data_IF_200755092202
#
_entry.id   IF_200755092202
#
_cell.length_a   1.000
_cell.length_b   1.000
_cell.length_c   1.000
_cell.angle_alpha   90.00
_cell.angle_beta   90.00
_cell.angle_gamma   90.00
#
_symmetry.space_group_name_H-M   'P 1'
#
loop_
_entity.id
_entity.type
_entity.pdbx_description
1 polymer ?
#
# COMPACT_ATOMS: atom_id res chain seq x y z
N UNK A 1 28.69 1.60 -2.06
CA UNK A 1 28.30 -0.02 -1.25
C UNK A 1 28.46 0.20 0.59
N UNK A 2 27.28 0.06 0.55
CA UNK A 2 26.31 0.13 2.20
C UNK A 2 27.06 -0.25 2.99
N UNK A 3 28.28 -0.63 3.73
CA UNK A 3 28.57 -0.68 4.78
C UNK A 3 27.64 -0.19 6.03
N UNK A 4 26.72 -0.69 6.75
CA UNK A 4 25.87 -0.43 7.50
C UNK A 4 27.15 0.25 9.24
N UNK A 5 27.41 0.91 10.09
CA UNK A 5 27.89 1.58 11.20
C UNK A 5 27.87 -0.37 11.73
N UNK A 6 29.26 -0.21 13.00
CA UNK A 6 29.39 -1.62 13.75
C UNK A 6 28.30 -2.00 14.92
N UNK A 7 27.93 -0.59 15.44
CA UNK A 7 26.53 -0.10 16.30
C UNK A 7 25.33 -0.89 15.87
N UNK A 8 24.78 -0.91 14.51
CA UNK A 8 23.29 -1.47 14.04
C UNK A 8 23.71 -2.91 13.89
N UNK A 9 24.99 -3.61 13.67
CA UNK A 9 25.13 -5.24 14.17
C UNK A 9 24.77 -5.47 15.38
N UNK A 10 25.19 -4.80 16.01
CA UNK A 10 25.21 -5.05 17.46
C UNK A 10 24.42 -4.50 18.52
N UNK A 11 22.89 -3.89 18.02
CA UNK A 11 21.75 -3.76 18.35
C UNK A 11 20.83 -4.75 17.06
N UNK A 12 21.10 -5.58 16.29
CA UNK A 12 20.11 -6.75 15.63
C UNK A 12 21.04 -7.75 15.59
N UNK A 13 22.26 -7.91 16.65
CA UNK A 13 22.34 -9.42 17.58
C UNK A 13 21.43 -9.96 18.47
N UNK A 14 20.34 -8.73 19.45
CA UNK A 14 20.06 -9.27 20.28
C UNK A 14 18.46 -9.81 19.78
N UNK A 15 18.07 -8.73 18.52
CA UNK A 15 16.82 -8.76 18.24
C UNK A 15 16.18 -9.70 17.19
N UNK A 16 15.32 -9.41 16.28
CA UNK A 16 14.53 -10.09 15.08
C UNK A 16 15.73 -10.77 13.90
N UNK A 17 17.14 -10.30 14.11
CA UNK A 17 17.98 -10.22 12.84
C UNK A 17 18.07 -11.58 12.86
N UNK A 18 18.61 -12.86 13.28
CA UNK A 18 18.76 -13.73 13.54
C UNK A 18 17.73 -14.86 12.79
N UNK A 19 16.38 -14.49 13.04
CA UNK A 19 15.47 -14.86 12.48
C UNK A 19 14.99 -14.39 10.63
N UNK A 20 15.58 -13.28 10.64
CA UNK A 20 15.67 -12.11 9.16
C UNK A 20 16.75 -12.92 8.32
N UNK A 21 17.51 -13.31 8.72
CA UNK A 21 19.00 -13.58 8.31
C UNK A 21 18.83 -15.61 7.92
N UNK A 22 17.58 -16.59 8.75
CA UNK A 22 17.30 -17.70 8.57
C UNK A 22 16.63 -17.35 7.42
N UNK A 23 15.68 -16.52 7.70
CA UNK A 23 14.74 -16.35 6.55
C UNK A 23 15.14 -16.23 5.11
N UNK A 24 16.42 -14.98 5.05
CA UNK A 24 16.90 -14.92 3.70
C UNK A 24 17.65 -15.89 3.37
N UNK A 25 18.51 -16.72 4.22
CA UNK A 25 18.95 -17.95 3.84
C UNK A 25 18.17 -19.32 3.00
N UNK A 26 17.55 -19.34 3.69
CA UNK A 26 16.17 -20.29 3.58
C UNK A 26 15.68 -20.15 2.20
N UNK A 27 15.04 -18.82 2.00
CA UNK A 27 14.39 -18.99 1.10
C UNK A 27 14.71 -17.67 -0.09
N UNK A 28 16.67 -17.56 -0.13
CA UNK A 28 16.99 -17.07 -0.76
C UNK A 28 16.57 -15.54 -1.20
N UNK A 29 16.05 -14.91 0.01
CA UNK A 29 15.41 -13.79 -0.66
C UNK A 29 16.86 -12.65 -1.33
N UNK A 30 16.28 -11.88 -2.56
CA UNK A 30 16.58 -10.95 -2.99
C UNK A 30 16.89 -9.76 -2.41
N UNK A 31 18.10 -9.37 -2.14
CA UNK A 31 18.57 -8.23 -1.55
C UNK A 31 18.11 -6.85 -1.68
N UNK A 32 18.02 -6.91 -3.43
CA UNK A 32 17.55 -5.41 -3.96
C UNK A 32 15.93 -4.95 -3.86
N UNK A 33 15.30 -5.92 -2.93
CA UNK A 33 13.82 -5.70 -2.72
C UNK A 33 13.93 -4.88 -1.28
N UNK A 34 14.82 -5.37 -0.48
CA UNK A 34 14.77 -4.93 0.72
C UNK A 34 15.66 -3.25 1.20
N UNK A 35 16.68 -3.55 0.04
CA UNK A 35 17.84 -2.31 -0.10
C UNK A 35 16.71 -1.02 -1.20
N UNK A 36 15.73 -1.21 -1.92
CA UNK A 36 14.97 -0.62 -2.39
C UNK A 36 13.95 0.32 -1.46
N UNK A 37 13.06 -0.82 -0.54
CA UNK A 37 12.39 -0.34 0.66
C UNK A 37 13.27 0.57 1.65
N UNK A 38 14.57 0.28 1.72
CA UNK A 38 15.22 1.40 2.71
C UNK A 38 15.43 2.25 2.25
N UNK A 39 15.71 2.68 0.65
CA UNK A 39 16.81 3.65 0.34
C UNK A 39 15.40 4.52 -0.27
N UNK A 40 14.35 4.08 -0.32
CA UNK A 40 12.69 4.81 -0.50
C UNK A 40 12.45 5.35 0.71
N UNK A 41 12.02 4.92 1.96
CA UNK A 41 11.83 5.21 3.04
C UNK A 41 13.25 6.38 3.69
N UNK A 42 14.23 6.18 3.72
CA UNK A 42 15.12 7.06 3.62
C UNK A 42 15.52 8.56 3.11
N UNK A 43 14.60 8.41 1.67
CA UNK A 43 14.89 9.37 0.98
C UNK A 43 13.35 10.14 0.99
N UNK A 44 12.16 9.29 2.09
CA UNK A 44 11.21 9.88 2.23
C UNK A 44 10.96 10.85 3.83
N UNK A 45 12.07 10.53 4.38
CA UNK A 45 12.45 11.06 5.48
C UNK A 45 11.87 12.27 6.72
N UNK A 46 12.05 13.11 5.71
CA UNK A 46 10.98 14.83 5.74
C UNK A 46 9.67 14.89 5.84
N UNK A 47 9.37 13.39 5.05
CA UNK A 47 7.62 13.22 4.74
C UNK A 47 7.21 14.40 3.55
N UNK A 48 7.75 14.71 2.59
CA UNK A 48 7.39 15.52 1.67
C UNK A 48 5.81 15.53 1.03
N UNK A 49 5.43 15.58 0.67
CA UNK A 49 4.19 15.84 -0.10
C UNK A 49 4.15 15.32 -1.40
N UNK A 50 3.58 14.25 -1.95
CA UNK A 50 3.58 13.67 -3.76
C UNK A 50 3.21 14.70 -4.30
N UNK A 51 4.65 15.18 -5.49
CA UNK A 51 3.45 16.27 -6.30
C UNK A 51 3.14 15.68 -7.49
N UNK A 52 2.85 14.42 -7.47
CA UNK A 52 1.88 13.52 -8.63
C UNK A 52 1.25 12.45 -7.99
N UNK A 53 0.18 11.92 -8.42
CA UNK A 53 -0.07 10.44 -8.65
C UNK A 53 0.57 9.73 -9.04
N UNK A 54 1.41 10.34 -10.02
CA UNK A 54 2.74 8.86 -10.41
C UNK A 54 3.91 9.34 -9.06
N UNK A 55 3.80 9.89 -8.43
CA UNK A 55 5.13 9.56 -7.69
C UNK A 55 4.62 9.08 -6.34
N UNK A 56 3.32 9.22 -5.82
CA UNK A 56 2.30 8.20 -4.76
C UNK A 56 2.62 6.85 -5.37
N UNK A 57 2.31 6.25 -6.42
CA UNK A 57 2.08 5.10 -7.46
C UNK A 57 3.71 4.42 -7.41
N UNK A 58 5.06 5.47 -7.92
CA UNK A 58 6.32 5.06 -7.57
C UNK A 58 6.82 4.63 -6.36
N UNK A 59 6.26 5.96 -5.24
CA UNK A 59 6.87 5.67 -3.95
C UNK A 59 6.30 3.94 -3.24
N UNK A 60 5.00 3.74 -3.58
CA UNK A 60 4.08 2.74 -3.34
C UNK A 60 4.76 1.25 -4.18
N UNK A 61 4.79 0.80 -5.24
CA UNK A 61 6.28 0.38 -5.43
C UNK A 61 7.42 0.16 -5.15
N UNK A 62 8.32 0.78 -4.90
CA UNK A 62 9.26 0.90 -4.04
C UNK A 62 9.16 0.39 -2.69
N UNK A 63 8.36 0.69 -1.96
CA UNK A 63 7.83 0.10 -0.58
C UNK A 63 6.55 -1.03 -0.76
N UNK A 64 5.57 -1.02 -1.29
CA UNK A 64 4.62 -1.96 -0.96
C UNK A 64 4.89 -3.61 -1.72
N UNK A 65 5.30 -2.65 -3.23
CA UNK A 65 5.37 -4.27 -3.85
C UNK A 65 6.45 -4.49 -3.73
N UNK A 66 7.74 -3.99 -3.35
CA UNK A 66 9.14 -4.69 -2.88
C UNK A 66 8.67 -5.90 -1.52
N UNK A 67 8.06 -5.44 -0.90
CA UNK A 67 7.46 -6.36 0.19
C UNK A 67 6.38 -7.61 -0.35
N UNK A 68 5.83 -7.12 -1.26
CA UNK A 68 5.40 -8.58 -1.86
C UNK A 68 5.52 -9.45 -2.62
N UNK A 69 6.60 -8.62 -3.52
CA UNK A 69 7.92 -9.40 -4.08
C UNK A 69 8.61 -10.27 -2.95
N UNK A 70 9.08 -9.42 -1.65
CA UNK A 70 9.63 -10.47 -0.91
C UNK A 70 8.58 -11.86 -0.58
N UNK A 71 7.42 -11.72 -0.09
CA UNK A 71 6.75 -12.56 0.46
C UNK A 71 6.27 -13.97 -0.43
N UNK A 72 6.53 -13.35 -2.10
CA UNK A 72 6.16 -14.27 -2.57
C UNK A 72 7.34 -15.06 -3.26
N UNK A 73 8.82 -14.50 -2.89
CA UNK A 73 9.91 -15.45 -2.67
C UNK A 73 9.97 -16.45 -1.38
N UNK A 74 9.47 -15.90 -0.31
CA UNK A 74 8.82 -16.90 0.49
C UNK A 74 8.17 -18.05 0.75
N UNK A 75 7.06 -17.79 -0.58
CA UNK A 75 5.81 -18.88 -1.08
C UNK A 75 6.74 -19.75 -1.97
N UNK A 76 7.94 -19.46 -2.20
CA UNK A 76 8.76 -20.10 -3.42
C UNK A 76 7.92 -19.54 -4.68
N UNK A 77 7.51 -18.83 -5.21
CA UNK A 77 7.24 -17.91 -6.20
C UNK A 77 7.92 -17.51 -7.19
N UNK A 78 8.17 -17.53 -8.05
CA UNK A 78 9.40 -16.80 -8.69
C UNK A 78 8.66 -16.69 -10.26
N UNK A 79 7.59 -15.97 -10.78
CA UNK A 79 6.83 -15.48 -11.73
C UNK A 79 6.16 -14.68 -12.04
N UNK A 80 6.59 -14.17 -13.84
CA UNK A 80 6.84 -12.72 -14.12
C UNK A 80 4.58 -11.96 -13.81
N UNK A 81 4.20 -13.21 -14.09
CA UNK A 81 2.52 -12.77 -14.31
C UNK A 81 2.41 -12.90 -12.13
N UNK A 82 2.65 -13.30 -11.40
CA UNK A 82 2.48 -13.01 -10.02
C UNK A 82 3.03 -11.76 -9.56
N UNK A 83 4.65 -11.62 -10.26
CA UNK A 83 5.34 -10.13 -10.20
C UNK A 83 4.57 -9.01 -10.53
N UNK A 84 3.83 -8.74 -11.69
CA UNK A 84 3.16 -7.70 -11.88
C UNK A 84 1.58 -7.69 -11.37
N UNK A 85 0.91 -8.87 -10.68
CA UNK A 85 0.02 -8.73 -9.55
C UNK A 85 0.67 -8.16 -8.75
N UNK A 86 1.12 -8.67 -8.17
CA UNK A 86 2.28 -7.60 -6.72
C UNK A 86 2.55 -6.38 -7.11
N UNK A 87 2.97 -5.48 -8.60
CA UNK A 87 2.93 -4.70 -8.92
C UNK A 87 1.90 -3.67 -8.74
N UNK A 88 0.56 -4.24 -9.05
CA UNK A 88 -0.20 -3.81 -9.21
C UNK A 88 -1.06 -3.00 -7.83
N UNK A 89 -1.21 -4.12 -7.16
CA UNK A 89 -1.57 -5.05 -5.61
C UNK A 89 -0.85 -4.39 -4.16
N UNK A 90 0.63 -3.81 -4.88
CA UNK A 90 1.22 -3.13 -3.74
C UNK A 90 1.20 -1.73 -3.94
N UNK A 91 1.03 -1.42 -5.28
CA UNK A 91 0.68 0.10 -5.60
C UNK A 91 -0.84 0.88 -4.95
N UNK A 92 -1.74 0.03 -5.07
CA UNK A 92 -2.94 0.11 -4.82
C UNK A 92 -3.11 0.16 -3.42
N UNK A 93 -2.36 -0.97 -2.43
CA UNK A 93 -2.42 -0.39 -0.86
C UNK A 93 -1.52 0.85 -0.72
N UNK A 94 -0.63 0.99 -0.84
CA UNK A 94 0.12 2.45 -0.82
C UNK A 94 -1.08 3.85 -1.16
N UNK A 95 -1.54 3.38 -2.41
CA UNK A 95 -2.54 4.50 -2.39
C UNK A 95 -3.55 4.64 -0.94
N UNK A 96 -4.47 3.40 -1.27
CA UNK A 96 -5.57 3.36 0.36
C UNK A 96 -5.16 3.84 1.44
N UNK A 97 -3.49 3.58 1.59
CA UNK A 97 -2.94 3.68 2.59
C UNK A 97 -2.42 5.32 2.75
N UNK A 98 -2.18 6.31 1.29
CA UNK A 98 -2.05 7.46 1.79
C UNK A 98 -3.62 8.29 1.88
N UNK A 99 -4.47 7.76 1.29
CA UNK A 99 -5.80 7.81 1.95
C UNK A 99 -6.49 7.80 2.88
N UNK A 100 -6.48 6.60 4.15
CA UNK A 100 -7.18 6.13 4.91
C UNK A 100 -6.24 6.86 6.34
N UNK A 101 -4.46 7.59 5.93
CA UNK A 101 -4.17 8.17 6.73
C UNK A 101 -4.35 9.53 6.40
N UNK A 102 -5.46 10.44 5.69
CA UNK A 102 -5.32 11.64 5.66
C UNK A 102 -6.56 12.20 6.74
N UNK A 103 -7.33 11.42 7.57
CA UNK A 103 -8.30 11.82 8.51
C UNK A 103 -6.89 12.11 9.43
N UNK A 104 -5.94 11.41 9.96
CA UNK A 104 -5.15 11.64 10.62
C UNK A 104 -4.23 12.39 10.71
N UNK A 105 -3.25 12.74 9.03
CA UNK A 105 -2.31 14.13 8.83
C UNK A 105 -3.26 15.49 9.15
N UNK A 106 -4.43 15.37 8.19
CA UNK A 106 -5.26 16.69 8.87
C UNK A 106 -5.11 17.08 9.86
N UNK A 107 -5.33 16.12 10.50
CA UNK A 107 -5.46 16.85 12.33
C UNK A 107 -4.03 16.83 13.06
N UNK A 108 -2.99 16.88 12.37
CA UNK A 108 -1.65 17.31 12.27
C UNK A 108 -1.26 18.57 11.66
N UNK A 109 -2.45 19.21 10.83
CA UNK A 109 -2.22 20.04 9.87
C UNK A 109 -1.19 19.69 8.70
N UNK A 110 -1.02 18.23 7.78
CA UNK A 110 -0.53 17.77 7.31
C UNK A 110 -1.20 17.11 6.23
N UNK A 111 -0.69 17.33 5.00
CA UNK A 111 -1.83 16.83 3.77
C UNK A 111 -0.81 16.71 2.90
N UNK A 112 -0.74 14.89 2.54
CA UNK A 112 0.43 13.96 1.40
C UNK A 112 -0.73 13.75 0.17
N UNK A 113 -2.01 13.89 0.28
CA UNK A 113 -2.74 13.92 -1.44
C UNK A 113 -1.50 13.97 -2.38
N UNK A 114 -2.01 13.55 -3.50
CA UNK A 114 -1.27 13.94 -4.73
C UNK A 114 -1.23 15.76 -5.08
N UNK A 115 -0.68 16.53 -5.40
CA UNK A 115 -0.76 18.10 -5.50
C UNK A 115 -0.91 18.05 -6.49
N UNK A 116 -0.97 17.28 -7.48
CA UNK A 116 -1.65 17.53 -8.96
C UNK A 116 -3.32 17.25 -8.99
N UNK A 117 -3.53 16.34 -8.48
CA UNK A 117 -4.87 15.96 -8.56
C UNK A 117 -5.47 16.89 -7.60
N UNK A 118 -5.09 17.77 -6.81
CA UNK A 118 -5.88 18.66 -5.72
C UNK A 118 -6.13 19.88 -6.68
N UNK A 119 -4.61 20.39 -7.37
CA UNK A 119 -4.80 21.57 -7.98
C UNK A 119 -6.37 20.85 -9.04
N UNK A 120 -6.28 19.86 -9.34
CA UNK A 120 -7.22 19.81 -10.53
C UNK A 120 -8.59 19.85 -10.51
N UNK A 121 -9.10 20.01 -9.18
CA UNK A 121 -10.15 20.15 -8.63
C UNK A 121 -9.98 21.04 -7.56
N UNK A 122 -9.05 22.62 -7.70
CA UNK A 122 -9.32 23.62 -7.10
C UNK A 122 -9.14 23.56 -5.84
N UNK A 123 -8.97 22.63 -5.14
CA UNK A 123 -8.79 22.41 -3.38
C UNK A 123 -7.90 22.73 -3.06
N UNK A 124 -7.29 23.79 -1.43
CA UNK A 124 -6.64 24.01 -0.53
C UNK A 124 -5.80 22.71 0.26
N UNK A 125 -4.94 22.78 0.66
CA UNK A 125 -4.96 22.04 1.80
C UNK A 125 -5.28 22.25 3.16
N UNK A 126 -6.02 23.54 3.44
CA UNK A 126 -6.41 24.10 4.44
C UNK A 126 -8.17 23.19 4.25
N UNK A 127 -8.55 22.79 3.26
CA UNK A 127 -9.97 22.44 3.17
C UNK A 127 -9.61 20.87 3.33
N UNK A 128 -8.60 20.12 3.53
CA UNK A 128 -8.37 19.21 3.94
C UNK A 128 -7.78 19.38 5.64
N UNK A 129 -7.66 20.44 6.38
CA UNK A 129 -7.16 20.37 7.55
C UNK A 129 -8.90 21.19 8.45
N UNK A 130 -9.40 21.42 7.80
CA UNK A 130 -10.63 22.09 8.38
C UNK A 130 -11.58 20.71 8.03
N UNK A 131 -11.54 19.62 7.54
CA UNK A 131 -11.96 18.75 6.93
C UNK A 131 -13.40 18.87 6.64
N UNK A 132 -13.31 19.66 5.60
CA UNK A 132 -14.07 19.83 4.57
C UNK A 132 -15.02 18.95 4.08
N UNK A 133 -16.03 19.68 3.32
CA UNK A 133 -17.11 17.98 3.21
C UNK A 133 -17.50 18.55 1.64
N UNK A 134 -16.95 19.42 0.78
CA UNK A 134 -17.11 20.26 0.07
C UNK A 134 -17.04 19.32 -0.90
N UNK A 135 -17.95 19.12 -2.30
CA UNK A 135 -17.64 18.44 -3.61
C UNK A 135 -16.10 18.03 -3.94
N UNK A 136 -15.48 19.31 -4.21
CA UNK A 136 -13.94 19.20 -5.10
C UNK A 136 -13.62 18.50 -4.36
N UNK A 137 -13.38 18.90 -2.33
CA UNK A 137 -12.92 17.55 -1.83
C UNK A 137 -13.05 15.86 -2.28
N UNK A 138 -14.40 15.68 -1.89
CA UNK A 138 -14.80 14.62 -2.33
C UNK A 138 -14.06 14.10 -3.65
N UNK A 139 -14.50 15.13 -4.66
CA UNK A 139 -13.73 14.33 -6.13
C UNK A 139 -12.29 14.22 -6.56
N UNK A 140 -11.92 14.89 -5.35
CA UNK A 140 -10.19 14.29 -5.53
C UNK A 140 -9.87 13.01 -4.54
N UNK A 141 -10.65 12.62 -3.41
CA UNK A 141 -10.47 11.12 -3.34
C UNK A 141 -11.07 10.15 -3.99
N UNK A 142 -11.75 10.84 -4.73
CA UNK A 142 -13.05 10.01 -5.64
C UNK A 142 -11.43 9.74 -6.87
N UNK A 143 -10.78 10.25 -7.37
CA UNK A 143 -9.82 10.07 -8.45
C UNK A 143 -9.00 9.38 -7.66
N UNK A 144 -8.25 9.62 -6.86
CA UNK A 144 -7.02 8.89 -5.90
C UNK A 144 -7.76 7.51 -6.16
N UNK A 145 -8.91 7.83 -5.61
CA UNK A 145 -9.55 5.90 -5.03
C UNK A 145 -9.69 5.14 -6.31
N UNK A 146 -10.24 6.09 -7.41
CA UNK A 146 -9.97 5.19 -8.53
C UNK A 146 -9.23 4.93 -9.47
N UNK A 147 -7.78 5.37 -8.86
CA UNK A 147 -6.42 5.19 -9.28
C UNK A 147 -6.55 3.33 -8.89
N UNK A 148 -6.24 3.84 -7.33
CA UNK A 148 -6.30 2.44 -6.56
C UNK A 148 -7.55 1.02 -6.84
N UNK A 149 -8.59 1.73 -7.47
CA UNK A 149 -9.38 0.03 -8.11
C UNK A 149 -8.45 -0.10 -8.86
N UNK A 150 -8.58 0.70 -10.28
CA UNK A 150 -7.66 0.49 -11.38
C UNK A 150 -6.72 -0.34 -11.55
N UNK A 151 -6.03 -0.24 -10.13
CA UNK A 151 -4.37 -0.94 -10.29
C UNK A 151 -5.06 -2.42 -9.79
N UNK A 152 -6.35 -2.66 -8.79
CA UNK A 152 -6.57 -3.89 -8.29
C UNK A 152 -7.38 -4.69 -9.50
N UNK A 153 -8.32 -4.17 -10.62
CA UNK A 153 -8.51 -4.29 -11.68
C UNK A 153 -7.50 -4.92 -12.63
N UNK A 154 -6.69 -4.07 -12.88
CA UNK A 154 -5.42 -4.62 -13.66
C UNK A 154 -4.86 -6.15 -12.64
N UNK A 155 -4.56 -6.11 -11.49
CA UNK A 155 -3.77 -7.19 -10.82
C UNK A 155 -5.01 -8.63 -11.15
N UNK A 156 -6.25 -8.34 -11.10
CA UNK A 156 -7.45 -9.49 -11.54
C UNK A 156 -7.17 -9.90 -12.58
N UNK A 157 -6.73 -9.04 -13.12
CA UNK A 157 -6.42 -9.98 -15.06
C UNK A 157 -5.37 -10.63 -14.95
N UNK A 158 -4.48 -10.65 -14.64
CA UNK A 158 -3.37 -11.97 -14.49
C UNK A 158 -3.19 -12.76 -13.53
N UNK A 159 -5.56 -12.62 -12.88
CA UNK A 159 -5.59 -14.19 -12.12
C UNK A 159 -5.52 -15.95 -12.34
N UNK A 160 -5.41 -16.00 -13.77
CA UNK A 160 -5.51 -17.16 -14.91
C UNK A 160 -3.90 -17.65 -14.61
N UNK A 161 -2.98 -16.52 -14.90
CA UNK A 161 -1.71 -17.10 -15.05
C UNK A 161 -0.93 -17.30 -13.76
N UNK A 162 -1.17 -16.71 -12.77
CA UNK A 162 -0.66 -16.80 -11.38
C UNK A 162 -0.58 -17.82 -10.44
N UNK A 163 0.19 -18.65 -9.80
CA UNK A 163 0.54 -19.08 -9.52
C UNK A 163 -0.21 -19.77 -8.29
N UNK A 164 -0.82 -21.12 -7.92
CA UNK A 164 -1.80 -21.08 -6.82
C UNK A 164 -1.27 -20.98 -5.25
N UNK A 165 0.22 -20.53 -5.40
CA UNK A 165 0.74 -20.79 -3.62
C UNK A 165 0.67 -18.80 -4.14
N UNK A 166 1.05 -18.43 -4.86
CA UNK A 166 0.74 -16.44 -4.89
C UNK A 166 -0.40 -15.65 -4.41
N UNK A 167 -1.26 -16.45 -4.25
CA UNK A 167 -2.86 -16.39 -3.78
C UNK A 167 -2.64 -16.60 -2.14
N UNK A 168 -2.03 -16.46 -1.35
CA UNK A 168 -1.97 -16.51 -0.08
C UNK A 168 -1.09 -14.71 0.50
N UNK A 169 -0.14 -14.57 -0.68
CA UNK A 169 0.46 -13.26 -0.58
C UNK A 169 -0.45 -11.99 -1.08
N UNK A 170 -1.97 -12.72 -1.91
CA UNK A 170 -2.53 -11.95 -2.41
C UNK A 170 -3.74 -11.59 -1.27
N UNK A 171 -4.14 -12.03 -0.35
CA UNK A 171 -4.98 -11.88 0.37
C UNK A 171 -5.23 -10.57 1.08
N UNK A 172 -4.20 -9.92 0.81
CA UNK A 172 -4.67 -8.02 1.57
C UNK A 172 -5.66 -7.37 0.46
N UNK A 173 -5.56 -8.07 -0.50
CA UNK A 173 -6.51 -7.11 -1.60
C UNK A 173 -8.11 -7.11 -0.60
N UNK A 174 -8.38 -8.29 -0.26
CA UNK A 174 -9.92 -8.75 0.73
C UNK A 174 -10.06 -7.16 1.80
N UNK A 175 -8.82 -6.26 2.14
CA UNK A 175 -8.82 -5.30 3.13
C UNK A 175 -9.11 -4.47 2.26
N UNK A 176 -8.32 -4.02 1.56
CA UNK A 176 -7.93 -2.75 -0.22
C UNK A 176 -9.58 -2.51 -0.57
N UNK A 177 -10.12 -3.80 -1.17
CA UNK A 177 -11.71 -4.17 -1.84
C UNK A 177 -12.59 -3.53 -0.80
N UNK A 178 -12.57 -3.76 0.43
CA UNK A 178 -13.61 -3.64 2.13
C UNK A 178 -13.17 -2.07 2.30
N UNK A 179 -12.30 -1.89 2.16
CA UNK A 179 -11.96 -0.03 2.32
C UNK A 179 -12.34 0.67 1.11
N UNK A 180 -12.10 0.61 0.25
CA UNK A 180 -12.80 1.24 -1.01
C UNK A 180 -14.19 0.95 -1.39
N UNK A 181 -14.46 -0.27 -1.26
CA UNK A 181 -16.37 -0.11 -0.82
C UNK A 181 -16.57 0.98 0.38
N UNK A 182 -16.25 0.68 1.29
CA UNK A 182 -16.37 1.72 2.30
C UNK A 182 -16.96 3.34 2.01
N UNK A 183 -15.68 3.25 1.67
CA UNK A 183 -15.27 4.53 0.61
C UNK A 183 -16.40 5.02 -0.32
N UNK A 184 -16.88 4.32 -1.08
CA UNK A 184 -17.77 4.73 -2.14
C UNK A 184 -19.08 4.70 -1.42
N UNK A 185 -19.43 3.70 -0.60
CA UNK A 185 -20.90 4.23 0.62
C UNK A 185 -20.78 5.60 1.15
N UNK A 186 -19.84 6.17 1.51
CA UNK A 186 -19.68 7.18 2.26
C UNK A 186 -19.47 8.69 1.47
N UNK A 187 -19.79 8.12 0.15
CA UNK A 187 -19.73 9.12 -1.19
C UNK A 187 -18.49 10.01 -0.98
N UNK A 188 -17.60 9.40 -0.70
CA UNK A 188 -16.02 9.33 -1.21
C UNK A 188 -16.00 10.54 -0.07
N UNK A 189 -16.63 10.71 1.32
CA UNK A 189 -15.90 11.65 2.40
C UNK A 189 -15.02 10.87 3.46
N UNK A 190 -13.93 11.59 3.04
CA UNK A 190 -12.93 10.30 3.74
C UNK A 190 -12.98 10.70 5.32
N UNK A 191 -13.40 11.90 5.71
CA UNK A 191 -13.73 11.89 7.35
C UNK A 191 -14.94 11.37 8.15
N UNK A 192 -15.63 10.41 7.04
CA UNK A 192 -16.83 9.69 7.59
C UNK A 192 -16.61 8.59 8.78
N UNK A 193 -16.84 8.99 9.71
CA UNK A 193 -16.71 7.49 11.00
C UNK A 193 -16.61 6.30 10.57
N UNK A 194 -17.28 5.99 10.07
CA UNK A 194 -17.52 4.66 9.38
C UNK A 194 -16.24 4.05 8.66
N UNK A 195 -15.50 5.30 7.72
CA UNK A 195 -14.47 4.05 7.86
C UNK A 195 -13.16 3.66 8.42
N UNK A 196 -13.54 4.50 9.75
CA UNK A 196 -12.23 4.15 11.25
C UNK A 196 -12.86 3.06 11.89
N UNK A 197 -14.39 2.82 11.41
CA UNK A 197 -14.58 1.69 12.32
C UNK A 197 -14.24 0.18 11.48
N UNK A 198 -13.76 -0.56 12.23
CA UNK A 198 -12.50 -1.86 12.53
C UNK A 198 -14.11 -3.01 11.60
N UNK A 199 -14.30 -3.80 10.43
CA UNK A 199 -15.22 -4.39 10.11
C UNK A 199 -14.85 -5.80 10.86
N UNK A 200 -16.34 -6.02 11.07
CA UNK A 200 -15.80 -7.38 12.64
C UNK A 200 -16.04 -8.97 11.22
N UNK A 201 -16.52 -8.36 10.29
CA UNK A 201 -16.84 -9.30 9.19
C UNK A 201 -15.69 -10.20 8.45
N UNK A 202 -14.53 -8.95 8.60
CA UNK A 202 -13.35 -9.15 7.49
C UNK A 202 -12.74 -10.23 8.05
N UNK A 203 -12.75 -11.41 8.97
CA UNK A 203 -12.22 -12.69 9.27
C UNK A 203 -12.91 -13.63 8.37
N UNK A 204 -13.92 -13.85 8.60
CA UNK A 204 -15.23 -14.05 7.41
C UNK A 204 -14.65 -14.25 6.14
N UNK A 205 -14.62 -13.16 5.72
CA UNK A 205 -14.41 -12.74 3.78
C UNK A 205 -13.02 -13.29 3.49
N UNK A 206 -11.93 -13.12 4.93
CA UNK A 206 -10.43 -13.59 4.15
C UNK A 206 -10.85 -14.87 4.41
N UNK A 207 -11.19 -16.20 5.17
CA UNK A 207 -11.61 -17.35 5.12
C UNK A 207 -12.21 -17.76 3.81
N UNK A 208 -12.91 -17.74 3.62
CA UNK A 208 -14.16 -17.66 2.59
C UNK A 208 -13.21 -17.17 0.46
N UNK A 209 -12.83 -16.24 0.38
CA UNK A 209 -11.69 -15.84 -0.17
C UNK A 209 -10.39 -16.49 -0.10
N UNK A 210 -10.06 -16.78 0.93
CA UNK A 210 -8.44 -17.67 0.97
C UNK A 210 -9.18 -19.35 0.31
N UNK A 211 -10.73 -19.99 0.21
CA UNK A 211 -10.99 -20.96 -0.45
C UNK A 211 -11.34 -20.57 -1.70
N UNK A 212 -11.55 -19.66 -2.16
CA UNK A 212 -12.07 -19.16 -3.21
C UNK A 212 -10.73 -19.18 -4.56
N UNK A 213 -10.05 -18.89 -3.84
CA UNK A 213 -8.34 -18.47 -4.43
C UNK A 213 -9.16 -17.34 -5.36
N UNK A 214 -9.67 -16.24 -4.88
CA UNK A 214 -9.71 -14.92 -5.26
C UNK A 214 -9.30 -14.00 -4.32
N UNK A 215 -8.61 -12.81 -5.60
CA UNK A 215 -8.24 -11.56 -4.86
C UNK A 215 -8.35 -10.53 -5.72
#
# INVERSE_FOLDING_TARGET
>A
MWTPSPDIYCRMRNGTAPHWHKAVQKHKLTKRWLTRIVDERENNLDNRAYGSLKDLETYAENTQSSLLYLILETLDVRDVHSDHAASHIGKAHGIITCLRAVPYHSSRRQVFLPVDICMLHGTSQEDFIRCSQEKNVKDVIFDVASQAHVHLEHARSFKRKVQGKAFAAFNITVALDSYLKKLRKADFNIFHPSLQRKNTLLPLYFYVRSWKKTY
#
